data_IF_702071382006
#
_entry.id   IF_702071382006
#
_cell.length_a   1.000
_cell.length_b   1.000
_cell.length_c   1.000
_cell.angle_alpha   90.00
_cell.angle_beta   90.00
_cell.angle_gamma   90.00
#
_symmetry.space_group_name_H-M   'P 1'
#
loop_
_entity.id
_entity.type
_entity.pdbx_description
1 polymer ?
#
# COMPACT_ATOMS: atom_id res chain seq x y z
N UNK A 1 6.70 -0.29 -7.14
CA UNK A 1 6.04 -1.98 -6.56
C UNK A 1 5.81 -1.71 -4.80
N UNK A 2 4.80 -2.12 -4.20
CA UNK A 2 3.99 -1.84 -2.93
C UNK A 2 5.48 -2.16 -1.99
N UNK A 3 5.26 -3.76 -2.13
CA UNK A 3 5.87 -3.88 -1.51
C UNK A 3 7.00 -3.42 -0.75
N UNK A 4 8.32 -2.71 -1.88
CA UNK A 4 9.30 -2.37 -1.66
C UNK A 4 8.96 -0.73 -1.13
N UNK A 5 8.17 -0.03 -1.36
CA UNK A 5 7.05 1.01 -0.96
C UNK A 5 7.30 0.81 0.42
N UNK A 6 6.15 0.05 0.86
CA UNK A 6 5.91 -0.66 2.47
C UNK A 6 7.60 -0.91 3.00
N UNK A 7 8.80 -1.31 2.55
CA UNK A 7 9.51 -1.44 3.36
C UNK A 7 10.66 -0.22 3.42
N UNK A 8 10.75 0.44 2.81
CA UNK A 8 11.78 1.60 2.32
C UNK A 8 11.42 2.94 2.15
N UNK A 9 9.93 2.93 1.94
CA UNK A 9 9.56 4.29 1.99
C UNK A 9 9.62 4.84 3.38
N UNK A 10 9.73 6.22 3.79
CA UNK A 10 9.31 6.84 5.00
C UNK A 10 7.73 7.39 4.91
N UNK A 11 8.06 8.24 3.74
CA UNK A 11 6.43 8.82 3.19
C UNK A 11 5.91 8.44 2.06
N UNK A 12 4.66 8.47 1.67
CA UNK A 12 4.18 7.80 0.44
C UNK A 12 3.34 9.08 -0.23
N UNK A 13 2.96 9.38 -1.52
CA UNK A 13 2.14 9.94 -2.06
C UNK A 13 1.64 9.38 -3.17
N UNK A 14 0.28 9.01 -2.90
CA UNK A 14 -0.46 8.61 -4.09
C UNK A 14 -0.87 9.55 -4.82
N UNK A 15 -1.33 9.15 -6.31
CA UNK A 15 -1.53 10.31 -7.60
C UNK A 15 -2.76 9.27 -8.00
N UNK A 16 -3.75 9.26 -8.20
CA UNK A 16 -5.26 9.01 -9.15
C UNK A 16 -5.11 10.17 -10.59
N UNK A 17 -5.01 9.87 -11.40
CA UNK A 17 -5.72 10.99 -12.49
C UNK A 17 -5.33 12.73 -12.22
N UNK A 18 -3.60 12.54 -11.73
CA UNK A 18 -3.24 13.53 -11.69
C UNK A 18 -3.60 14.79 -10.37
N UNK A 19 -4.64 14.14 -9.27
CA UNK A 19 -4.83 14.36 -8.14
C UNK A 19 -3.99 13.24 -7.22
N UNK A 20 -3.58 14.18 -5.81
CA UNK A 20 -2.85 13.96 -4.84
C UNK A 20 -4.11 13.01 -4.12
N UNK A 21 -4.47 11.91 -3.47
CA UNK A 21 -5.72 11.30 -3.05
C UNK A 21 -5.28 10.73 -1.44
N UNK A 22 -4.06 10.44 -1.41
CA UNK A 22 -3.34 10.49 0.13
C UNK A 22 -2.18 10.39 0.03
N UNK A 23 -1.63 10.68 1.48
CA UNK A 23 -0.08 10.94 1.11
C UNK A 23 -0.11 10.70 2.96
N UNK A 24 1.45 10.34 3.51
CA UNK A 24 1.95 9.65 4.80
C UNK A 24 2.61 8.78 4.71
N UNK A 25 3.28 8.16 6.05
CA UNK A 25 3.46 6.94 6.22
C UNK A 25 2.70 5.35 5.57
N UNK A 26 3.72 5.11 4.88
CA UNK A 26 3.33 3.87 4.30
C UNK A 26 2.64 2.75 4.37
N UNK A 27 2.66 2.88 5.81
CA UNK A 27 1.35 1.45 6.89
C UNK A 27 -0.15 2.48 6.93
N UNK A 28 -0.16 3.42 6.51
CA UNK A 28 -1.52 4.33 6.77
C UNK A 28 -1.86 4.67 5.58
N UNK A 29 -1.11 4.73 4.48
CA UNK A 29 -1.37 4.77 3.07
C UNK A 29 -1.72 4.22 2.34
N UNK A 30 -1.06 2.81 2.68
CA UNK A 30 -1.81 1.64 1.77
C UNK A 30 -2.69 0.23 2.80
N UNK A 31 -3.78 0.94 2.42
CA UNK A 31 -5.01 0.32 2.96
C UNK A 31 -5.49 -0.52 1.70
N UNK A 32 -6.56 -1.53 1.93
CA UNK A 32 -7.10 -2.41 1.60
C UNK A 32 -7.85 -1.70 0.26
N UNK A 33 -8.61 -1.22 0.98
CA UNK A 33 -9.71 0.11 0.00
C UNK A 33 -8.73 0.99 -0.61
N UNK A 34 -7.66 1.53 -0.66
CA UNK A 34 -6.82 2.10 -2.00
C UNK A 34 -6.18 1.59 -2.91
N UNK A 35 -5.88 0.22 -2.56
CA UNK A 35 -4.94 -0.91 -3.01
C UNK A 35 -6.46 -1.43 -4.13
N UNK A 36 -7.25 -1.37 -3.75
CA UNK A 36 -8.48 -1.55 -4.80
C UNK A 36 -8.82 -0.76 -5.64
N UNK A 37 -9.04 0.54 -5.26
CA UNK A 37 -9.46 1.69 -5.91
C UNK A 37 -8.70 2.12 -6.99
N UNK A 38 -7.24 2.53 -6.48
CA UNK A 38 -6.28 2.85 -7.41
C UNK A 38 -5.38 2.29 -8.27
N UNK A 39 -5.17 1.01 -7.24
CA UNK A 39 -3.93 -0.27 -7.70
C UNK A 39 -4.52 -1.01 -8.64
N UNK A 40 -6.08 -1.34 -8.50
CA UNK A 40 -6.74 -2.31 -8.78
C UNK A 40 -6.56 -3.94 -8.59
N UNK A 41 -5.36 -3.85 -6.95
CA UNK A 41 -5.08 -5.20 -6.52
C UNK A 41 -6.14 -5.35 -5.90
N UNK A 42 -6.31 -6.91 -5.67
CA UNK A 42 -7.31 -7.53 -4.33
C UNK A 42 -5.96 -7.86 -3.62
N UNK A 43 -5.88 -7.53 -2.16
CA UNK A 43 -4.85 -7.93 -1.46
C UNK A 43 -5.29 -8.14 -0.11
N UNK A 44 -4.40 -8.63 1.15
CA UNK A 44 -4.53 -8.56 2.01
C UNK A 44 -3.48 -7.98 3.16
N UNK A 45 -3.32 -7.47 4.15
CA UNK A 45 -1.87 -6.88 4.63
C UNK A 45 -1.40 -7.92 6.01
N UNK A 46 -0.44 -8.33 5.70
CA UNK A 46 0.15 -9.51 6.57
C UNK A 46 1.08 -8.41 7.55
N UNK A 47 0.74 -8.55 8.84
CA UNK A 47 1.71 -8.01 10.05
C UNK A 47 2.94 -8.96 10.02
N UNK A 48 4.19 -9.08 9.90
CA UNK A 48 5.34 -9.84 10.06
C UNK A 48 6.26 -9.88 11.60
N UNK A 49 6.70 -10.77 12.23
CA UNK A 49 7.16 -10.41 13.41
C UNK A 49 7.95 -9.30 13.78
N UNK A 50 7.99 -8.76 12.68
CA UNK A 50 9.50 -7.20 13.38
C UNK A 50 8.36 -6.04 13.28
N UNK A 51 6.94 -6.03 12.56
CA UNK A 51 6.58 -5.14 12.97
C UNK A 51 5.93 -4.05 11.59
N UNK A 52 6.46 -4.90 10.46
CA UNK A 52 6.04 -4.47 9.60
C UNK A 52 5.29 -5.22 8.41
N UNK A 53 4.60 -4.43 7.58
CA UNK A 53 3.52 -4.93 6.71
C UNK A 53 3.89 -5.48 5.00
N UNK A 54 3.56 -6.66 4.99
CA UNK A 54 3.77 -7.05 3.36
C UNK A 54 2.12 -7.89 2.92
N UNK A 55 2.04 -6.77 1.51
CA UNK A 55 1.17 -7.12 0.68
C UNK A 55 1.02 -8.03 -0.06
N UNK A 56 0.11 -8.91 0.44
CA UNK A 56 -0.17 -10.06 -0.43
C UNK A 56 -1.31 -10.44 -1.60
N UNK A 57 -0.91 -10.43 -2.86
CA UNK A 57 -1.89 -10.36 -3.60
C UNK A 57 -2.73 -11.69 -3.73
N UNK A 58 -4.53 -11.62 -3.92
CA UNK A 58 -4.82 -12.83 -4.05
C UNK A 58 -4.98 -12.96 -5.06
N UNK A 59 -4.07 -14.17 -5.32
CA UNK A 59 -4.25 -15.05 -6.62
C UNK A 59 -5.85 -15.92 -6.96
N UNK A 60 -6.70 -15.84 -7.73
CA UNK A 60 -7.66 -16.50 -8.30
C UNK A 60 -7.52 -17.98 -7.88
#
# INVERSE_FOLDING_TARGET
DLNLALRYAEHLIVIDKGQIISTGIPSEVLTESLLTEVFRVKSERLMNPSGSFLILTKLK
#
